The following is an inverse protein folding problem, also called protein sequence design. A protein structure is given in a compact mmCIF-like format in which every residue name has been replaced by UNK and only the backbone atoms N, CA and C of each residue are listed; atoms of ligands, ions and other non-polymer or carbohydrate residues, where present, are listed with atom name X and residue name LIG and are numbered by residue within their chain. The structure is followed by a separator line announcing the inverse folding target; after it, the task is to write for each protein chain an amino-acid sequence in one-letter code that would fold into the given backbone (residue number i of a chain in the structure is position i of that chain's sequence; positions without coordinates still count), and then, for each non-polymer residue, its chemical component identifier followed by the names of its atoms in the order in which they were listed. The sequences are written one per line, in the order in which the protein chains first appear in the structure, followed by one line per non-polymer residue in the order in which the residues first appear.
data_IF_970846983599
#
_entry.id   IF_970846983599
#
_cell.length_a   1.000
_cell.length_b   1.000
_cell.length_c   1.000
_cell.angle_alpha   90.00
_cell.angle_beta   90.00
_cell.angle_gamma   90.00
#
_symmetry.space_group_name_H-M   'P 1'
#
loop_
_entity.id
_entity.type
_entity.pdbx_description
1 polymer ?
#
# COMPACT_ATOMS: atom_id res chain seq x y z
N UNK A 1 12.75 10.29 3.22
CA UNK A 1 14.32 10.10 2.93
C UNK A 1 15.23 9.43 4.63
N UNK A 2 14.23 9.53 5.56
CA UNK A 2 14.46 9.00 6.80
C UNK A 2 14.37 8.09 7.27
N UNK A 3 13.59 6.56 6.34
CA UNK A 3 13.32 5.62 6.36
C UNK A 3 13.91 4.71 7.08
N UNK A 4 14.30 3.95 7.50
CA UNK A 4 15.31 2.58 8.31
C UNK A 4 15.53 1.66 7.58
N UNK A 5 16.57 1.32 7.12
CA UNK A 5 17.00 0.26 6.42
C UNK A 5 16.41 -0.82 7.21
N UNK A 6 15.51 -2.04 7.01
CA UNK A 6 14.97 -2.84 7.06
C UNK A 6 14.48 -3.91 6.58
N UNK A 7 15.00 -5.19 6.85
CA UNK A 7 14.54 -6.30 6.11
C UNK A 7 13.22 -6.76 5.79
N UNK A 8 13.00 -7.05 4.70
CA UNK A 8 11.68 -7.05 4.83
C UNK A 8 11.71 -8.99 4.49
N UNK A 9 10.47 -9.82 5.46
CA UNK A 9 10.43 -11.23 5.88
C UNK A 9 9.30 -11.75 4.80
N UNK A 10 8.32 -10.73 4.00
CA UNK A 10 7.61 -11.00 3.26
C UNK A 10 6.69 -10.37 2.74
N UNK A 11 6.20 -10.14 1.72
CA UNK A 11 5.58 -8.68 0.58
C UNK A 11 4.16 -9.75 0.20
N UNK A 12 3.07 -9.24 0.50
CA UNK A 12 2.05 -9.96 -0.11
C UNK A 12 1.29 -8.40 -0.64
N UNK A 13 0.89 -8.78 -2.32
CA UNK A 13 0.00 -7.63 -3.21
C UNK A 13 -1.46 -8.41 -3.73
N UNK A 14 -2.07 -7.61 -3.48
CA UNK A 14 -3.71 -8.10 -4.04
C UNK A 14 -4.08 -6.72 -4.60
N UNK A 15 -5.29 -6.95 -5.90
CA UNK A 15 -5.66 -6.03 -6.81
C UNK A 15 -6.68 -6.97 -7.20
N UNK A 16 -7.44 -6.09 -6.56
CA UNK A 16 -9.37 -6.16 -6.81
C UNK A 16 -9.98 -5.21 -7.62
N UNK A 17 -10.52 -5.61 -8.63
CA UNK A 17 -11.45 -4.87 -9.85
C UNK A 17 -12.82 -4.17 -9.05
N UNK A 18 -12.96 -2.99 -8.91
CA UNK A 18 -14.39 -2.82 -8.59
C UNK A 18 -15.09 -2.28 -9.90
N UNK A 19 -15.72 -3.11 -10.65
CA UNK A 19 -16.82 -2.69 -11.63
C UNK A 19 -17.63 -1.36 -11.40
N UNK A 20 -18.25 -2.09 -10.73
CA UNK A 20 -19.15 -0.68 -9.76
C UNK A 20 -18.91 0.64 -9.79
N UNK A 21 -17.73 0.49 -9.13
CA UNK A 21 -16.47 2.22 -8.97
C UNK A 21 -16.04 2.33 -10.07
N UNK A 22 -16.03 1.62 -11.13
CA UNK A 22 -14.84 1.74 -12.32
C UNK A 22 -13.13 1.82 -11.54
N UNK A 23 -12.98 0.99 -10.49
CA UNK A 23 -11.79 1.76 -10.12
C UNK A 23 -10.61 -0.07 -9.54
N UNK A 24 -9.50 0.39 -9.14
CA UNK A 24 -8.85 -0.90 -8.95
C UNK A 24 -8.24 -0.61 -7.59
N UNK A 25 -8.70 -1.13 -6.43
CA UNK A 25 -8.57 -1.74 -5.21
C UNK A 25 -7.39 -2.30 -5.03
N UNK A 26 -6.24 -1.77 -4.18
CA UNK A 26 -5.10 -2.16 -4.25
C UNK A 26 -4.51 -2.60 -2.76
N UNK A 27 -4.42 -3.55 -1.75
CA UNK A 27 -3.84 -4.15 -1.02
C UNK A 27 -2.50 -4.39 -0.93
N UNK A 28 -1.56 -3.86 0.15
CA UNK A 28 -0.23 -4.24 0.54
C UNK A 28 0.06 -4.85 2.07
N UNK A 29 0.30 -5.48 2.09
CA UNK A 29 0.86 -6.10 3.71
C UNK A 29 2.22 -6.65 3.55
N UNK A 30 3.52 -6.16 4.18
CA UNK A 30 4.20 -6.30 4.53
C UNK A 30 4.81 -6.61 5.50
N UNK A 31 5.55 -7.59 5.94
CA UNK A 31 6.24 -8.36 7.38
C UNK A 31 7.92 -7.48 7.66
N UNK A 32 7.77 -7.55 8.59
CA UNK A 32 9.52 -7.50 8.95
C UNK A 32 9.87 -8.08 10.89
N UNK A 33 10.72 -8.46 10.93
CA UNK A 33 11.21 -8.46 12.37
C UNK A 33 12.27 -7.37 12.74
N UNK A 34 12.38 -6.23 12.30
CA UNK A 34 13.21 -5.21 12.33
C UNK A 34 12.76 -4.64 13.73
N UNK A 35 13.58 -3.60 14.31
CA UNK A 35 13.30 -2.77 15.20
C UNK A 35 11.98 -1.31 15.39
N UNK A 36 12.32 -1.46 13.51
CA UNK A 36 10.81 -0.26 13.51
C UNK A 36 9.36 -0.81 13.20
N UNK A 37 8.87 0.26 12.81
CA UNK A 37 7.73 -0.29 11.44
C UNK A 37 7.76 -0.31 10.05
N UNK A 38 7.31 -1.11 9.95
CA UNK A 38 7.14 -1.49 7.82
C UNK A 38 6.01 -0.60 7.28
N UNK A 39 5.43 -0.07 8.07
CA UNK A 39 4.50 1.22 7.10
C UNK A 39 4.63 1.67 5.48
N UNK A 40 5.70 2.33 5.96
CA UNK A 40 6.24 2.94 5.07
C UNK A 40 6.36 2.04 3.32
N UNK A 41 6.96 0.82 3.53
CA UNK A 41 7.29 0.16 2.88
C UNK A 41 5.64 -0.52 2.21
N UNK A 42 4.76 -0.90 3.02
CA UNK A 42 3.67 -1.28 2.83
C UNK A 42 2.76 0.01 1.92
N UNK A 43 2.97 1.55 2.19
CA UNK A 43 2.14 2.76 1.57
C UNK A 43 2.97 2.80 0.45
N UNK A 44 4.14 2.43 0.28
CA UNK A 44 4.99 2.63 -0.80
C UNK A 44 4.43 1.85 -1.82
N UNK A 45 4.60 0.88 -1.62
CA UNK A 45 3.96 -0.17 -2.71
C UNK A 45 2.81 -0.38 -3.33
N UNK A 46 1.89 -0.18 -2.89
CA UNK A 46 0.43 0.63 -3.20
C UNK A 46 0.51 1.86 -3.68
N UNK A 47 1.24 2.40 -3.67
CA UNK A 47 1.50 4.08 -4.20
C UNK A 47 2.37 3.64 -6.15
N UNK A 48 3.32 2.75 -5.48
CA UNK A 48 4.21 2.17 -6.94
C UNK A 48 3.60 1.62 -7.79
N UNK A 49 2.32 0.37 -7.06
CA UNK A 49 1.62 -0.14 -7.84
C UNK A 49 0.44 0.57 -8.56
N UNK A 50 0.09 1.81 -7.95
CA UNK A 50 -1.09 2.61 -8.71
C UNK A 50 -0.59 3.40 -9.97
N UNK A 51 0.90 4.03 -9.26
CA UNK A 51 1.49 4.53 -10.46
C UNK A 51 1.58 3.89 -11.52
N UNK A 52 1.96 2.59 -11.33
CA UNK A 52 1.96 1.63 -12.49
C UNK A 52 1.16 1.32 -13.26
N UNK A 53 -0.41 1.31 -12.80
CA UNK A 53 -1.82 1.31 -13.13
C UNK A 53 -1.81 2.40 -14.29
N UNK A 54 -1.35 3.35 -13.76
CA UNK A 54 -1.73 4.58 -14.23
C UNK A 54 -0.92 5.00 -15.52
N UNK A 55 0.54 4.18 -15.31
CA UNK A 55 1.41 4.27 -16.80
C UNK A 55 0.42 3.54 -17.63
N UNK A 56 0.68 2.14 -16.97
CA UNK A 56 -0.01 1.37 -18.24
C UNK A 56 -1.79 1.94 -18.75
N UNK A 57 -2.58 2.50 -18.46
CA UNK A 57 -3.72 3.18 -18.52
C UNK A 57 -3.42 4.57 -19.74
N UNK A 58 -2.78 5.25 -18.67
CA UNK A 58 -2.90 6.93 -19.06
C UNK A 58 -3.04 7.10 -20.55
N UNK A 59 -2.71 6.18 -21.43
CA UNK A 59 -3.48 6.53 -23.19
C UNK A 59 -4.76 6.38 -23.52
N UNK A 60 -4.91 5.74 -22.33
CA UNK A 60 -7.07 5.19 -22.90
C UNK A 60 -7.79 6.42 -22.08
N UNK A 61 -7.10 6.63 -20.64
CA UNK A 61 -7.77 8.05 -20.01
C UNK A 61 -6.75 8.62 -19.26
N UNK A 62 -6.63 10.20 -18.91
CA UNK A 62 -5.48 10.75 -18.53
C UNK A 62 -5.80 10.94 -17.14
N UNK A 63 -7.29 10.91 -17.28
CA UNK A 63 -7.78 11.59 -15.96
C UNK A 63 -7.80 10.80 -14.53
N UNK A 64 -7.66 9.36 -14.85
CA UNK A 64 -7.46 8.66 -14.14
C UNK A 64 -7.17 9.29 -12.61
N UNK A 65 -7.98 9.00 -11.34
CA UNK A 65 -7.28 9.28 -9.81
C UNK A 65 -6.55 8.34 -9.06
N UNK A 66 -5.16 8.47 -8.63
CA UNK A 66 -5.02 7.98 -7.69
C UNK A 66 -5.55 8.44 -5.86
N UNK A 67 -6.33 7.71 -5.16
CA UNK A 67 -6.76 7.93 -4.40
C UNK A 67 -6.23 7.18 -2.87
N UNK A 68 -6.64 7.64 -2.16
CA UNK A 68 -7.09 7.01 -0.62
C UNK A 68 -5.92 5.84 -0.07
N UNK A 69 -4.35 6.62 -0.39
CA UNK A 69 -3.65 5.70 -0.15
C UNK A 69 -3.49 5.87 1.28
N UNK A 70 -3.60 4.50 2.40
CA UNK A 70 -4.32 4.88 3.60
C UNK A 70 -3.57 3.79 4.48
N UNK A 71 -2.89 3.64 5.15
CA UNK A 71 -2.51 2.44 6.57
C UNK A 71 -3.91 1.97 7.31
N UNK A 72 -3.99 1.07 6.77
CA UNK A 72 -5.21 -0.23 6.91
C UNK A 72 -5.34 -0.61 8.46
N UNK A 73 -3.97 -1.60 8.98
CA UNK A 73 -4.02 -2.35 10.18
C UNK A 73 -1.93 -2.20 10.08
N UNK A 74 -1.34 -2.11 11.59
CA UNK A 74 -0.33 -2.04 11.76
C UNK A 74 -0.36 -3.37 13.40
N UNK A 75 0.74 -3.96 13.27
CA UNK A 75 0.93 -4.88 14.54
C UNK A 75 1.78 -5.22 14.94
N UNK A 76 2.70 -4.49 16.15
CA UNK A 76 4.38 -4.61 16.89
C UNK A 76 4.58 -3.26 16.76
N UNK A 77 5.55 -3.76 17.60
CA UNK A 77 6.66 -2.89 18.42
C UNK A 77 5.55 -1.93 19.77
N UNK A 78 6.41 -1.14 20.17
CA UNK A 78 5.83 -0.82 21.41
C UNK A 78 4.22 -0.28 21.16
N UNK A 79 4.10 0.96 20.34
CA UNK A 79 2.82 0.92 20.06
C UNK A 79 1.67 -0.54 19.94
N UNK A 80 1.91 -1.54 20.04
CA UNK A 80 0.82 -2.41 19.90
C UNK A 80 -0.33 -2.27 18.62
N UNK A 81 -1.09 -2.79 18.29
CA UNK A 81 -2.12 -3.28 17.10
C UNK A 81 -2.74 -1.83 17.32
N UNK A 82 -2.81 -1.32 15.51
CA UNK A 82 -3.36 -0.27 15.14
C UNK A 82 -3.93 -0.89 14.29
N UNK A 83 -5.31 -0.82 13.72
CA UNK A 83 -6.59 -0.89 13.24
C UNK A 83 -7.41 0.37 13.12
N UNK A 84 -7.26 0.49 11.32
CA UNK A 84 -7.79 1.84 11.28
C UNK A 84 -9.66 2.07 11.31
N UNK A 85 -10.23 2.49 11.90
CA UNK A 85 -11.37 2.46 12.30
C UNK A 85 -12.31 3.52 10.70
N UNK A 86 -13.52 2.64 10.28
CA UNK A 86 -13.91 3.26 9.19
C UNK A 86 -14.78 4.79 9.12
#
# INVERSE_FOLDING_TARGET
PMCHNIFITGVEMEFNLKEEDNSVEITSKAKTTGKTGIEMESLTAVSVAALTIYDMCKAVDKNMVISEIKLLKKTGGKSGTYIREE
#
